data_IF_408282837103
#
_entry.id   IF_408282837103
#
_cell.length_a   1.000
_cell.length_b   1.000
_cell.length_c   1.000
_cell.angle_alpha   90.00
_cell.angle_beta   90.00
_cell.angle_gamma   90.00
#
_symmetry.space_group_name_H-M   'P 1'
#
loop_
_entity.id
_entity.type
_entity.pdbx_description
1 polymer ?
#
# COMPACT_ATOMS: atom_id res chain seq x y z
N UNK A 1 30.43 -56.55 -6.33
CA UNK A 1 30.13 -55.48 -7.25
C UNK A 1 28.83 -54.50 -6.99
N UNK A 2 29.68 -53.08 -6.18
CA UNK A 2 28.50 -52.24 -6.01
C UNK A 2 28.16 -51.13 -7.00
N UNK A 3 27.33 -50.77 -7.59
CA UNK A 3 27.22 -49.84 -8.47
C UNK A 3 27.23 -48.15 -7.85
N UNK A 4 28.32 -47.84 -8.71
CA UNK A 4 28.85 -45.87 -7.95
C UNK A 4 27.51 -45.26 -8.68
N UNK A 5 26.50 -44.86 -7.71
CA UNK A 5 25.36 -44.44 -8.17
C UNK A 5 26.14 -42.68 -8.41
N UNK A 6 26.37 -42.45 -9.61
CA UNK A 6 27.13 -40.82 -10.32
C UNK A 6 26.14 -39.96 -9.46
N UNK A 7 26.29 -39.15 -8.36
CA UNK A 7 25.42 -38.24 -8.06
C UNK A 7 26.30 -37.28 -9.10
N UNK A 8 24.94 -36.57 -9.76
CA UNK A 8 25.00 -35.48 -10.70
C UNK A 8 24.29 -34.34 -9.79
N UNK A 9 25.08 -33.62 -9.11
CA UNK A 9 25.59 -32.59 -8.61
C UNK A 9 24.81 -31.25 -9.65
N UNK A 10 23.65 -31.55 -9.47
CA UNK A 10 22.34 -30.16 -10.09
C UNK A 10 22.87 -29.02 -9.54
N UNK A 11 23.76 -28.50 -10.65
CA UNK A 11 24.18 -27.32 -9.47
C UNK A 11 23.06 -25.76 -9.30
N UNK A 12 22.45 -25.63 -8.41
CA UNK A 12 21.29 -24.71 -8.20
C UNK A 12 21.55 -23.50 -9.18
N UNK A 13 20.86 -23.32 -9.75
CA UNK A 13 20.61 -21.67 -10.55
C UNK A 13 20.51 -20.86 -9.54
N UNK A 14 21.51 -19.97 -9.38
CA UNK A 14 21.40 -18.81 -8.61
C UNK A 14 20.39 -18.06 -8.18
N UNK A 15 19.63 -17.71 -7.10
CA UNK A 15 18.88 -17.11 -7.31
C UNK A 15 18.22 -15.55 -7.95
N UNK A 16 18.03 -15.76 -8.95
CA UNK A 16 17.34 -14.43 -9.59
C UNK A 16 16.82 -12.82 -8.84
N UNK A 17 16.91 -11.99 -9.09
CA UNK A 17 16.34 -10.84 -8.26
C UNK A 17 14.74 -10.70 -8.56
N UNK A 18 14.33 -10.75 -7.40
CA UNK A 18 12.49 -10.39 -7.72
C UNK A 18 12.74 -9.16 -8.38
N UNK A 19 11.54 -9.09 -9.32
CA UNK A 19 11.29 -8.02 -10.60
C UNK A 19 10.49 -6.69 -9.75
N UNK A 20 10.98 -5.67 -9.89
CA UNK A 20 10.56 -4.76 -9.20
C UNK A 20 8.69 -4.49 -9.33
N UNK A 21 8.24 -4.56 -8.32
CA UNK A 21 6.50 -4.50 -8.20
C UNK A 21 6.14 -2.96 -7.81
N UNK A 22 5.09 -2.50 -8.45
CA UNK A 22 4.85 -1.06 -8.67
C UNK A 22 3.04 -1.40 -7.97
N UNK A 23 2.70 0.15 -7.40
CA UNK A 23 1.47 0.34 -7.26
C UNK A 23 1.36 1.49 -7.40
N UNK A 24 -0.04 2.12 -7.82
CA UNK A 24 -0.67 3.38 -8.28
C UNK A 24 0.05 4.17 -6.96
N UNK A 25 -0.07 5.28 -7.57
CA UNK A 25 0.35 6.57 -6.18
C UNK A 25 -0.84 6.75 -5.70
N UNK A 26 -2.06 6.75 -6.32
CA UNK A 26 -3.53 6.37 -5.34
C UNK A 26 -3.39 5.84 -4.00
N UNK A 27 -3.09 4.68 -4.42
CA UNK A 27 -3.13 4.01 -3.68
C UNK A 27 -2.65 4.00 -2.54
N UNK A 28 -1.28 4.09 -2.70
CA UNK A 28 -0.45 4.79 -1.35
C UNK A 28 -0.68 6.07 -0.68
N UNK A 29 -1.41 7.25 -1.56
CA UNK A 29 -1.74 8.08 -0.93
C UNK A 29 -3.19 7.55 -0.25
N UNK A 30 -3.84 6.89 -0.19
CA UNK A 30 -4.78 6.36 0.50
C UNK A 30 -4.39 5.94 1.86
N UNK A 31 -3.78 5.30 1.68
CA UNK A 31 -3.25 4.49 2.51
C UNK A 31 -2.74 5.73 3.96
N UNK A 32 -1.92 6.35 3.37
CA UNK A 32 -1.26 7.06 4.27
C UNK A 32 -1.93 8.28 4.57
N UNK A 33 -3.04 9.01 4.03
CA UNK A 33 -3.74 10.11 4.11
C UNK A 33 -4.52 10.18 5.15
N UNK A 34 -5.83 9.53 3.46
CA UNK A 34 -7.24 9.17 3.77
C UNK A 34 -7.89 8.38 5.00
N UNK A 35 -7.06 6.95 4.53
CA UNK A 35 -7.49 6.17 5.69
C UNK A 35 -6.89 6.34 7.22
N UNK A 36 -5.98 6.80 7.80
CA UNK A 36 -6.13 7.45 9.12
C UNK A 36 -7.12 8.67 9.36
N UNK A 37 -6.94 9.61 8.29
CA UNK A 37 -7.92 10.59 8.94
C UNK A 37 -9.65 10.02 9.17
N UNK A 38 -10.07 8.74 8.16
CA UNK A 38 -11.11 8.17 8.61
C UNK A 38 -11.39 7.93 9.54
N UNK A 39 -10.26 6.86 10.16
CA UNK A 39 -9.85 6.04 11.35
C UNK A 39 -10.52 7.22 12.95
N UNK A 40 -9.27 8.57 12.54
CA UNK A 40 -9.60 9.67 14.06
C UNK A 40 -11.16 9.92 13.52
N UNK A 41 -11.41 10.35 12.82
CA UNK A 41 -12.70 10.92 12.17
C UNK A 41 -14.15 9.91 12.99
N UNK A 42 -13.96 8.20 13.05
CA UNK A 42 -15.01 7.54 13.25
C UNK A 42 -14.88 7.40 15.20
N UNK A 43 -13.09 7.35 15.40
CA UNK A 43 -12.82 7.40 16.86
C UNK A 43 -13.42 8.96 17.21
N UNK A 44 -13.73 9.96 16.66
CA UNK A 44 -13.95 10.98 17.54
C UNK A 44 -15.85 10.98 17.66
N UNK A 45 -16.47 10.97 16.11
CA UNK A 45 -17.68 10.69 16.67
C UNK A 45 -18.36 9.54 17.29
N UNK A 46 -17.60 8.54 17.68
CA UNK A 46 -18.16 7.57 19.09
C UNK A 46 -17.74 8.21 20.30
N UNK A 47 -16.69 8.88 20.48
CA UNK A 47 -16.44 10.16 21.58
C UNK A 47 -17.26 11.43 21.74
N UNK A 48 -18.46 11.38 20.67
CA UNK A 48 -19.36 12.44 20.54
C UNK A 48 -18.57 13.94 20.67
N UNK A 49 -17.55 13.73 20.30
CA UNK A 49 -16.62 14.67 20.17
C UNK A 49 -16.92 15.99 18.69
N UNK A 50 -18.29 16.43 18.47
CA UNK A 50 -18.69 16.92 16.95
C UNK A 50 -17.73 18.10 16.54
N UNK A 51 -16.96 19.17 17.22
CA UNK A 51 -16.57 19.84 16.49
C UNK A 51 -15.08 19.20 15.98
N UNK A 52 -14.19 18.40 16.75
CA UNK A 52 -13.15 17.51 16.09
C UNK A 52 -13.71 17.15 15.16
N UNK A 53 -14.83 16.60 14.98
CA UNK A 53 -14.91 15.33 14.13
C UNK A 53 -15.46 16.09 12.69
N UNK A 54 -15.79 17.46 12.90
CA UNK A 54 -16.18 18.58 11.62
C UNK A 54 -14.78 18.19 11.24
N UNK A 55 -14.07 18.83 11.64
CA UNK A 55 -12.56 19.32 11.35
C UNK A 55 -11.75 18.40 10.10
N UNK A 56 -12.35 17.01 11.18
CA UNK A 56 -11.83 15.53 10.31
C UNK A 56 -12.33 15.31 9.10
N UNK A 57 -13.57 15.77 8.73
CA UNK A 57 -14.44 15.18 7.97
C UNK A 57 -14.26 16.29 6.77
N UNK A 58 -14.37 17.65 6.80
CA UNK A 58 -13.80 18.46 6.16
C UNK A 58 -12.44 17.97 5.46
N UNK A 59 -11.51 18.25 6.06
CA UNK A 59 -10.15 17.43 5.97
C UNK A 59 -10.38 15.88 4.93
N UNK A 60 -11.05 15.10 5.09
CA UNK A 60 -11.44 13.46 4.55
C UNK A 60 -11.82 14.12 3.29
N UNK A 61 -12.80 15.44 2.93
CA UNK A 61 -13.34 15.89 1.73
C UNK A 61 -12.45 16.12 0.91
N UNK A 62 -11.28 17.25 1.28
CA UNK A 62 -10.20 17.38 0.48
C UNK A 62 -9.05 16.31 0.20
N UNK A 63 -8.84 15.66 1.25
CA UNK A 63 -8.01 14.23 0.75
C UNK A 63 -8.56 13.53 -0.28
N UNK A 64 -10.46 13.27 -0.48
CA UNK A 64 -10.81 12.26 -1.21
C UNK A 64 -10.61 12.84 -2.95
N UNK A 65 -11.03 14.15 -2.87
CA UNK A 65 -10.72 14.96 -3.78
C UNK A 65 -9.48 14.90 -4.44
N UNK A 66 -8.21 14.96 -3.56
CA UNK A 66 -6.82 15.09 -3.94
C UNK A 66 -6.42 13.34 -4.60
N UNK A 67 -7.27 12.28 -3.71
CA UNK A 67 -6.96 11.06 -3.75
C UNK A 67 -7.90 10.74 -5.66
N UNK A 68 -8.52 11.41 -6.23
CA UNK A 68 -9.58 11.59 -7.05
C UNK A 68 -9.10 11.77 -8.51
N UNK A 69 -8.20 13.02 -8.13
CA UNK A 69 -7.31 13.54 -8.90
C UNK A 69 -5.97 12.32 -9.38
N UNK A 70 -5.26 12.24 -7.96
CA UNK A 70 -4.06 10.90 -8.63
C UNK A 70 -4.63 9.99 -9.25
N UNK A 71 -5.85 9.20 -9.16
CA UNK A 71 -6.60 8.21 -9.63
C UNK A 71 -6.64 8.30 -11.44
N UNK A 72 -6.95 9.69 -11.56
CA UNK A 72 -7.34 9.67 -12.85
C UNK A 72 -5.86 9.87 -13.48
N UNK A 73 -4.77 10.52 -12.94
CA UNK A 73 -3.09 10.66 -13.19
C UNK A 73 -2.49 9.13 -13.48
N UNK A 74 -3.10 8.47 -12.95
CA UNK A 74 -2.90 6.79 -12.62
C UNK A 74 -0.76 6.75 -12.83
N UNK A 75 -0.37 7.78 -12.59
CA UNK A 75 0.85 7.43 -11.44
C UNK A 75 1.16 6.37 -11.02
N UNK A 76 2.60 5.86 -11.21
CA UNK A 76 2.82 4.53 -11.06
C UNK A 76 3.77 4.51 -9.82
N UNK A 77 3.71 4.13 -8.60
CA UNK A 77 5.69 4.25 -7.69
C UNK A 77 5.79 2.19 -7.50
N UNK A 78 7.32 2.69 -7.52
CA UNK A 78 8.01 1.11 -7.25
C UNK A 78 7.93 0.91 -5.76
N UNK A 79 7.05 -0.29 -5.07
CA UNK A 79 7.07 -1.09 -4.15
C UNK A 79 8.53 -1.39 -3.64
N UNK A 80 8.89 -0.53 -2.33
CA UNK A 80 10.01 -0.90 -1.53
C UNK A 80 9.96 -2.29 -1.33
#
# INVERSE_FOLDING_TARGET
MSKKKRIIVREKPANRPSKPRYTLEANRFYQQTVAPLVKKYRQAMQLKNYDEAGSLFQQIVEARKHHRYLLHRKGKIRIK
#
